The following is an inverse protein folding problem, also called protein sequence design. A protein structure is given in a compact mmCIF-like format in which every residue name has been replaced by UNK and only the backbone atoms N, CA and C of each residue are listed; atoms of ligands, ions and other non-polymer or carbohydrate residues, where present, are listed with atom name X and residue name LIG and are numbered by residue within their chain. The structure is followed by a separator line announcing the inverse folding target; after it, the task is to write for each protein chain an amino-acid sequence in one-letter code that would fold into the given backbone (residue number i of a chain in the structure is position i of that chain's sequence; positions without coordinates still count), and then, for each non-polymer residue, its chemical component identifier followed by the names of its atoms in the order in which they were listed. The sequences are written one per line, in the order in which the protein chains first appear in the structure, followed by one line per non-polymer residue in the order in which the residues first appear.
data_IF_180924065319
#
_entry.id   IF_180924065319
#
_cell.length_a   1.000
_cell.length_b   1.000
_cell.length_c   1.000
_cell.angle_alpha   90.00
_cell.angle_beta   90.00
_cell.angle_gamma   90.00
#
_symmetry.space_group_name_H-M   'P 1'
#
loop_
_entity.id
_entity.type
_entity.pdbx_description
1 polymer ?
#
# COMPACT_ATOMS: atom_id res chain seq x y z
N UNK A 1 18.41 48.25 4.00
CA UNK A 1 18.56 46.42 3.96
C UNK A 1 17.45 46.04 4.98
N UNK A 2 17.11 46.05 6.04
CA UNK A 2 16.38 45.64 7.02
C UNK A 2 15.02 45.28 6.54
N UNK A 3 14.44 46.06 5.88
CA UNK A 3 12.54 45.58 5.67
C UNK A 3 13.06 44.81 3.84
N UNK A 4 13.85 44.90 3.50
CA UNK A 4 14.12 43.93 2.37
C UNK A 4 13.78 42.11 3.14
N UNK A 5 14.58 42.17 4.21
CA UNK A 5 14.92 40.80 5.12
C UNK A 5 13.60 40.57 5.85
N UNK A 6 12.63 41.52 6.02
CA UNK A 6 11.51 41.17 7.14
C UNK A 6 10.63 40.98 5.66
N UNK A 7 10.44 41.41 4.64
CA UNK A 7 9.19 41.05 3.20
C UNK A 7 9.62 39.97 3.07
N UNK A 8 10.94 38.83 2.71
CA UNK A 8 11.42 37.95 2.49
C UNK A 8 10.87 36.58 3.69
N UNK A 9 11.24 37.25 4.73
CA UNK A 9 10.65 36.27 5.73
C UNK A 9 9.00 36.50 5.92
N UNK A 10 8.62 37.09 5.69
CA UNK A 10 6.83 37.10 5.67
C UNK A 10 6.09 36.01 4.59
N UNK A 11 6.85 36.17 3.03
CA UNK A 11 6.70 35.59 2.06
C UNK A 11 6.80 34.01 2.36
N UNK A 12 8.17 34.00 2.83
CA UNK A 12 8.71 32.44 3.55
C UNK A 12 7.63 31.76 4.42
N UNK A 13 7.05 32.40 5.95
CA UNK A 13 5.91 31.96 6.34
C UNK A 13 5.02 31.89 5.75
N UNK A 14 4.66 32.86 4.72
CA UNK A 14 3.04 32.44 4.07
C UNK A 14 2.72 31.61 3.37
N UNK A 15 3.85 31.27 2.70
CA UNK A 15 4.23 29.86 1.76
C UNK A 15 4.15 28.84 2.59
N UNK A 16 4.73 28.86 3.61
CA UNK A 16 5.09 27.27 4.77
C UNK A 16 3.52 27.33 5.04
N UNK A 17 2.55 28.19 5.52
CA UNK A 17 1.41 28.42 6.18
C UNK A 17 0.24 28.12 4.79
N UNK A 18 0.56 28.17 3.56
CA UNK A 18 -0.08 27.62 2.81
C UNK A 18 0.03 26.14 2.51
N UNK A 19 1.64 25.57 2.43
CA UNK A 19 1.61 24.51 2.51
C UNK A 19 0.98 23.48 3.71
N UNK A 20 1.45 23.97 4.53
CA UNK A 20 0.48 23.57 5.94
C UNK A 20 -1.34 23.04 5.77
N UNK A 21 -1.37 24.04 5.20
CA UNK A 21 -3.41 23.99 5.41
C UNK A 21 -3.52 23.16 3.96
N UNK A 22 -2.52 22.72 2.85
CA UNK A 22 -2.68 22.51 1.56
C UNK A 22 -2.76 20.92 2.19
N UNK A 23 -1.49 20.66 3.07
CA UNK A 23 -1.00 19.06 3.40
C UNK A 23 -2.59 19.02 4.31
N UNK A 24 -3.04 19.79 5.50
CA UNK A 24 -3.66 19.23 6.23
C UNK A 24 -5.72 18.93 5.37
N UNK A 25 -5.58 19.40 4.39
CA UNK A 25 -6.68 19.79 3.59
C UNK A 25 -6.93 18.30 2.45
N UNK A 26 -5.75 18.24 1.99
CA UNK A 26 -5.43 17.15 1.37
C UNK A 26 -5.30 15.45 1.96
N UNK A 27 -5.06 15.63 3.55
CA UNK A 27 -4.99 14.47 4.73
C UNK A 27 -6.64 14.11 4.77
N UNK A 28 -7.32 15.41 5.43
CA UNK A 28 -9.16 15.38 5.64
C UNK A 28 -10.06 14.76 4.30
N UNK A 29 -9.23 15.40 3.44
CA UNK A 29 -10.60 14.73 2.17
C UNK A 29 -10.12 13.96 1.45
N UNK A 30 -8.92 12.99 1.88
CA UNK A 30 -8.84 11.44 1.66
C UNK A 30 -9.28 10.89 2.46
N UNK A 31 -9.30 10.87 3.76
CA UNK A 31 -10.16 10.63 5.09
C UNK A 31 -11.62 10.64 5.12
N UNK A 32 -12.20 11.65 4.97
CA UNK A 32 -13.72 11.59 4.29
C UNK A 32 -14.08 10.95 3.07
N UNK A 33 -13.75 10.65 2.38
CA UNK A 33 -14.41 10.40 0.91
C UNK A 33 -13.40 9.22 0.97
N UNK A 34 -12.40 8.49 1.33
CA UNK A 34 -11.95 6.85 1.31
C UNK A 34 -12.18 6.04 2.47
N UNK A 35 -12.70 6.61 3.62
CA UNK A 35 -12.82 5.85 4.94
C UNK A 35 -14.55 5.52 5.03
N UNK A 36 -15.30 5.80 4.38
CA UNK A 36 -16.76 5.93 4.40
C UNK A 36 -17.09 4.57 3.52
N UNK A 37 -16.71 3.81 2.79
CA UNK A 37 -17.72 3.16 2.45
C UNK A 37 -16.77 1.66 3.27
N UNK A 38 -17.71 0.58 3.40
CA UNK A 38 -17.08 -0.76 3.37
C UNK A 38 -16.23 -1.50 1.89
N UNK A 39 -15.24 -1.04 1.71
CA UNK A 39 -14.59 -1.41 0.71
C UNK A 39 -14.28 -2.68 0.89
N UNK A 40 -15.89 -4.13 0.63
CA UNK A 40 -15.14 -5.63 0.27
C UNK A 40 -14.49 -5.71 -1.39
N UNK A 41 -13.71 -6.64 -0.99
CA UNK A 41 -12.78 -7.01 -2.09
C UNK A 41 -13.08 -7.15 -3.43
N UNK A 42 -14.26 -7.41 -3.43
CA UNK A 42 -15.45 -7.17 -5.07
C UNK A 42 -15.54 -5.95 -5.47
N UNK A 43 -15.81 -4.98 -4.42
CA UNK A 43 -15.87 -3.80 -4.74
C UNK A 43 -14.68 -2.98 -5.48
N UNK A 44 -13.56 -3.40 -4.76
CA UNK A 44 -12.37 -3.26 -5.04
C UNK A 44 -12.07 -3.58 -6.71
N UNK A 45 -12.12 -4.80 -7.03
CA UNK A 45 -11.49 -5.54 -8.32
C UNK A 45 -12.33 -4.49 -9.34
N UNK A 46 -13.84 -4.47 -9.07
CA UNK A 46 -14.89 -3.85 -10.13
C UNK A 46 -14.22 -2.20 -10.06
N UNK A 47 -13.32 -1.66 -9.38
CA UNK A 47 -12.97 -0.24 -9.62
C UNK A 47 -11.50 -0.37 -10.12
N UNK A 48 -10.73 -1.26 -9.87
CA UNK A 48 -9.80 -1.43 -10.94
C UNK A 48 -9.74 -1.86 -12.31
N UNK A 49 -10.62 -2.81 -12.66
CA UNK A 49 -11.17 -3.26 -14.16
C UNK A 49 -11.68 -1.79 -14.66
N UNK A 50 -12.91 -1.04 -14.09
CA UNK A 50 -13.25 0.05 -14.66
C UNK A 50 -12.03 0.69 -15.00
N UNK A 51 -11.30 1.05 -14.21
CA UNK A 51 -10.02 2.36 -14.06
C UNK A 51 -9.28 1.64 -15.62
N UNK A 52 -8.67 0.54 -15.61
CA UNK A 52 -8.26 -0.07 -16.92
C UNK A 52 -8.45 0.19 -18.19
N UNK A 53 -10.39 -0.15 -18.08
CA UNK A 53 -10.83 -0.03 -19.22
C UNK A 53 -11.31 1.58 -19.73
N UNK A 54 -11.27 2.59 -19.20
CA UNK A 54 -10.71 3.83 -18.98
C UNK A 54 -9.47 4.08 -19.71
N UNK A 55 -7.73 3.28 -19.33
CA UNK A 55 -7.17 3.65 -19.66
C UNK A 55 -7.13 3.05 -21.31
N UNK A 56 -7.71 1.88 -21.29
CA UNK A 56 -7.70 1.09 -22.43
C UNK A 56 -8.76 2.50 -23.74
N UNK A 57 -9.65 2.83 -23.06
CA UNK A 57 -10.34 3.76 -23.94
C UNK A 57 -9.48 5.07 -24.25
N UNK A 58 -9.21 5.64 -23.39
CA UNK A 58 -8.28 6.62 -23.35
C UNK A 58 -7.21 6.38 -24.48
N UNK A 59 -6.69 5.32 -24.01
CA UNK A 59 -5.55 5.41 -25.51
C UNK A 59 -6.32 4.54 -26.86
N UNK A 60 -7.35 5.01 -26.89
CA UNK A 60 -8.02 4.25 -28.19
C UNK A 60 -7.67 2.82 -28.32
N UNK A 61 -7.29 1.82 -27.71
CA UNK A 61 -7.05 0.71 -27.83
C UNK A 61 -7.94 -0.26 -28.48
N UNK A 62 -7.90 -0.64 -29.65
CA UNK A 62 -9.14 -1.62 -30.42
C UNK A 62 -8.73 -3.28 -29.89
N UNK A 63 -9.45 -4.08 -30.34
CA UNK A 63 -9.49 -5.25 -28.87
C UNK A 63 -8.29 -6.30 -28.77
N UNK A 64 -8.13 -6.42 -30.17
CA UNK A 64 -6.33 -7.35 -30.41
C UNK A 64 -5.75 -6.45 -29.42
N UNK A 65 -5.65 -5.32 -29.47
CA UNK A 65 -4.73 -4.15 -28.42
C UNK A 65 -4.94 -4.25 -27.06
N UNK A 66 -6.10 -4.33 -26.73
CA UNK A 66 -6.15 -4.77 -24.95
C UNK A 66 -6.27 -6.48 -25.19
N UNK A 67 -6.41 -6.98 -25.50
CA UNK A 67 -6.24 -8.77 -25.62
C UNK A 67 -4.81 -8.53 -24.97
N UNK A 68 -3.62 -7.98 -26.00
CA UNK A 68 -1.98 -7.80 -25.70
C UNK A 68 -2.05 -7.02 -24.19
N UNK A 69 -2.80 -6.06 -23.92
CA UNK A 69 -2.47 -5.27 -22.67
C UNK A 69 -2.80 -6.37 -21.40
N UNK A 70 -4.17 -6.73 -21.64
CA UNK A 70 -4.13 -7.64 -20.60
C UNK A 70 -3.34 -8.96 -20.45
N UNK A 71 -2.40 -9.51 -21.32
CA UNK A 71 -1.83 -10.45 -21.63
C UNK A 71 -0.63 -9.93 -20.66
N UNK A 72 -0.45 -8.87 -21.22
CA UNK A 72 1.34 -8.31 -20.53
C UNK A 72 1.05 -8.04 -19.41
N UNK A 73 -0.08 -7.82 -18.82
CA UNK A 73 -0.57 -7.86 -17.55
C UNK A 73 -0.20 -8.78 -16.70
N UNK A 74 -0.99 -9.86 -17.09
CA UNK A 74 -1.31 -11.26 -16.19
C UNK A 74 0.55 -11.80 -16.07
N UNK A 75 1.19 -11.64 -17.27
CA UNK A 75 2.33 -12.25 -17.18
C UNK A 75 3.38 -11.61 -16.48
N UNK A 76 3.33 -10.23 -16.23
CA UNK A 76 3.54 -9.22 -15.19
C UNK A 76 3.59 -9.53 -13.63
N UNK A 77 2.29 -9.66 -13.12
CA UNK A 77 1.91 -10.39 -12.28
C UNK A 77 2.39 -11.34 -11.63
N UNK A 78 2.44 -12.19 -12.55
CA UNK A 78 2.63 -13.66 -12.55
C UNK A 78 4.60 -13.46 -12.11
N UNK A 79 5.08 -12.93 -12.76
CA UNK A 79 6.93 -12.85 -12.64
C UNK A 79 6.75 -12.09 -11.50
N UNK A 80 6.22 -10.82 -10.93
CA UNK A 80 6.17 -10.51 -9.58
C UNK A 80 5.62 -11.82 -8.53
N UNK A 81 4.78 -12.52 -8.82
CA UNK A 81 4.59 -13.54 -7.41
C UNK A 81 5.78 -14.65 -7.58
N UNK A 82 6.05 -15.04 -8.56
CA UNK A 82 7.40 -16.07 -8.75
C UNK A 82 8.44 -14.86 -7.63
N UNK A 83 8.69 -13.98 -8.34
CA UNK A 83 9.72 -13.23 -7.46
C UNK A 83 9.87 -13.17 -6.29
N UNK A 84 8.25 -12.69 -5.78
CA UNK A 84 7.69 -12.38 -3.84
C UNK A 84 8.23 -13.83 -3.29
N UNK A 85 7.38 -14.82 -3.90
CA UNK A 85 7.49 -16.28 -3.75
C UNK A 85 9.10 -16.52 -3.20
N UNK A 86 9.96 -16.90 -4.23
CA UNK A 86 11.35 -17.02 -4.14
C UNK A 86 11.90 -15.87 -2.95
N UNK A 87 11.64 -14.67 -3.10
CA UNK A 87 12.21 -14.20 -1.75
C UNK A 87 11.55 -14.09 -0.30
N UNK A 88 10.67 -14.04 -0.30
CA UNK A 88 9.80 -14.47 0.98
C UNK A 88 10.76 -15.21 2.16
N UNK A 89 11.28 -16.14 2.07
CA UNK A 89 11.55 -16.56 2.75
C UNK A 89 13.01 -16.28 3.10
N UNK A 90 13.73 -15.65 2.47
CA UNK A 90 14.91 -14.03 2.98
C UNK A 90 14.09 -13.21 3.45
N UNK A 91 13.51 -12.57 3.44
CA UNK A 91 13.06 -11.86 4.03
C UNK A 91 12.29 -12.14 5.64
N UNK A 92 11.69 -13.61 5.59
CA UNK A 92 11.08 -13.80 7.14
C UNK A 92 12.29 -14.49 7.66
N UNK A 93 13.30 -15.12 7.13
CA UNK A 93 14.41 -15.35 7.70
C UNK A 93 15.02 -14.43 8.53
N UNK A 94 15.12 -13.07 8.06
CA UNK A 94 16.06 -11.81 8.58
C UNK A 94 14.68 -11.23 9.58
N UNK A 95 13.43 -11.48 9.31
CA UNK A 95 12.49 -10.77 10.41
C UNK A 95 12.55 -11.83 11.64
N UNK A 96 12.89 -13.02 11.34
CA UNK A 96 13.20 -13.76 12.64
C UNK A 96 15.24 -13.77 13.71
N UNK A 97 15.95 -13.34 12.70
CA UNK A 97 16.87 -13.01 12.89
C UNK A 97 16.71 -12.13 14.23
N UNK A 98 16.36 -10.81 13.25
CA UNK A 98 15.98 -9.91 14.41
C UNK A 98 15.09 -10.05 16.03
N UNK A 99 13.28 -10.64 15.52
CA UNK A 99 12.75 -11.07 16.23
C UNK A 99 14.16 -11.28 18.21
N UNK A 100 14.75 -13.01 17.12
CA UNK A 100 15.32 -13.14 18.30
C UNK A 100 16.66 -12.55 19.11
N UNK A 101 17.30 -11.52 18.40
CA UNK A 101 17.64 -10.26 19.06
C UNK A 101 17.40 -9.27 19.85
N UNK A 102 15.77 -8.86 19.21
CA UNK A 102 15.17 -8.60 20.44
C UNK A 102 15.17 -9.51 21.77
N UNK A 103 14.52 -10.32 22.00
CA UNK A 103 14.21 -11.29 22.98
C UNK A 103 15.48 -11.41 23.82
N UNK A 104 16.66 -11.31 23.28
CA UNK A 104 17.48 -11.36 24.03
C UNK A 104 17.86 -10.38 25.01
N UNK A 105 17.40 -9.47 24.58
CA UNK A 105 17.35 -8.25 25.38
C UNK A 105 16.27 -8.13 26.76
N UNK A 106 15.39 -8.91 26.37
CA UNK A 106 13.83 -8.97 27.19
C UNK A 106 14.32 -9.40 29.03
N UNK A 107 13.47 -8.89 29.41
CA UNK A 107 12.74 -9.69 30.63
C UNK A 107 12.06 -10.97 30.92
N UNK A 108 11.67 -11.12 31.32
CA UNK A 108 10.60 -12.19 31.53
C UNK A 108 9.06 -11.95 31.37
N UNK A 109 9.09 -10.60 31.76
CA UNK A 109 7.55 -9.79 31.68
C UNK A 109 7.19 -9.14 30.42
N UNK A 110 8.84 -8.51 30.10
CA UNK A 110 8.74 -8.15 28.38
C UNK A 110 8.44 -9.13 27.84
N UNK A 111 9.26 -10.24 27.91
CA UNK A 111 8.94 -11.12 26.34
C UNK A 111 7.70 -11.62 26.55
N UNK A 112 6.98 -11.75 27.33
CA UNK A 112 5.51 -12.01 27.23
C UNK A 112 4.63 -10.98 26.50
N UNK A 113 4.79 -9.81 26.95
CA UNK A 113 4.43 -8.09 26.30
C UNK A 113 4.11 -8.80 24.86
N UNK A 114 5.64 -8.78 24.30
CA UNK A 114 6.24 -8.54 23.35
C UNK A 114 6.00 -10.27 22.46
N UNK A 115 5.66 -11.16 22.91
CA UNK A 115 5.00 -12.12 22.13
C UNK A 115 3.78 -11.91 21.82
N UNK A 116 2.66 -11.29 22.73
CA UNK A 116 1.48 -10.96 22.70
C UNK A 116 1.51 -9.77 21.62
N UNK A 117 1.81 -8.67 21.34
CA UNK A 117 2.43 -7.79 20.71
C UNK A 117 2.54 -8.25 19.17
N UNK A 118 3.71 -8.86 19.38
CA UNK A 118 3.98 -10.27 17.93
C UNK A 118 2.83 -10.94 17.11
N UNK A 119 1.59 -11.42 18.23
CA UNK A 119 0.72 -12.11 17.45
C UNK A 119 -0.08 -11.58 17.41
N UNK A 120 -0.93 -10.05 17.84
CA UNK A 120 -1.83 -9.32 17.22
C UNK A 120 -1.35 -8.78 15.68
N UNK A 121 -0.08 -8.57 15.58
CA UNK A 121 0.45 -8.07 14.51
C UNK A 121 0.67 -8.87 13.78
N UNK A 122 0.94 -10.08 13.41
CA UNK A 122 1.03 -11.32 12.78
C UNK A 122 -0.56 -11.94 11.91
N UNK A 123 -1.58 -11.54 13.02
CA UNK A 123 -3.31 -11.86 12.32
C UNK A 123 -3.76 -11.02 11.79
N UNK A 124 -3.22 -9.48 12.06
CA UNK A 124 -3.30 -8.76 11.30
C UNK A 124 -2.54 -8.72 9.73
N UNK A 125 -1.41 -9.07 10.07
CA UNK A 125 -0.61 -9.51 8.48
C UNK A 125 -1.31 -10.74 7.62
N UNK A 126 -1.79 -11.73 8.37
CA UNK A 126 -2.33 -12.68 7.94
C UNK A 126 -3.54 -12.14 7.15
N UNK A 127 -4.47 -11.81 7.70
CA UNK A 127 -6.17 -10.90 6.59
C UNK A 127 -5.40 -10.19 5.80
N UNK A 128 -4.44 -9.46 5.89
CA UNK A 128 -3.70 -8.48 4.96
C UNK A 128 -3.59 -9.44 3.73
N UNK A 129 -2.18 -10.77 3.72
CA UNK A 129 -1.56 -11.30 2.91
C UNK A 129 -2.90 -12.27 2.05
N UNK A 130 -3.87 -12.76 2.62
CA UNK A 130 -5.21 -12.89 2.21
C UNK A 130 -5.81 -12.09 1.17
N UNK A 131 -5.89 -10.40 1.61
CA UNK A 131 -6.29 -9.39 0.42
C UNK A 131 -5.12 -9.72 -0.47
N UNK A 132 -4.07 -9.36 -0.26
CA UNK A 132 -3.09 -9.24 -1.31
C UNK A 132 -3.04 -10.50 -2.52
N UNK A 133 -3.32 -11.74 -2.21
CA UNK A 133 -3.40 -13.01 -2.57
C UNK A 133 -4.92 -12.47 -3.83
N UNK A 134 -5.75 -11.75 -3.19
CA UNK A 134 -6.86 -11.27 -4.16
C UNK A 134 -6.52 -10.29 -5.13
N UNK A 135 -5.52 -9.48 -4.53
CA UNK A 135 -5.28 -8.40 -5.49
C UNK A 135 -4.20 -8.42 -6.70
N UNK A 136 -3.26 -9.47 -6.64
CA UNK A 136 -2.33 -9.74 -7.33
C UNK A 136 -3.11 -10.82 -8.54
N UNK A 137 -4.88 -11.01 -8.42
CA UNK A 137 -5.34 -12.14 -9.13
C UNK A 137 -5.26 -13.58 -8.55
N UNK A 138 -4.94 -13.92 -7.50
CA UNK A 138 -4.89 -15.09 -7.29
C UNK A 138 -6.57 -15.47 -6.44
N UNK A 139 -7.24 -15.17 -7.04
CA UNK A 139 -9.06 -15.90 -6.59
C UNK A 139 -9.16 -17.34 -7.25
N UNK A 140 -9.81 -17.80 -6.80
CA UNK A 140 -10.31 -19.70 -6.58
C UNK A 140 -10.55 -19.08 -7.89
N UNK A 141 -9.43 -20.65 -8.68
CA UNK A 141 -10.26 -20.86 -10.33
C UNK A 141 -11.45 -21.29 -9.87
N UNK A 142 -12.71 -20.75 -10.58
CA UNK A 142 -14.14 -21.54 -10.77
C UNK A 142 -13.75 -22.53 -11.67
N UNK A 143 -13.88 -24.00 -10.61
CA UNK A 143 -14.23 -24.94 -11.58
C UNK A 143 -15.75 -24.77 -12.06
#
# INVERSE_FOLDING_TARGET
MIVRYLKAKVLVFAVFFIGISTGILITNFYTTRVASAPDTASSRVQRAERDINKFYDYLGLNLSQREQMRKIGEDCRREFRQLRAENKPKFDAIREASRTKIRALLDNEQEKKYEEFRRKVDERRKNQDSDDFYRDGGGPRLD
#
